data_IF_858208054134
#
_entry.id   IF_858208054134
#
_cell.length_a   1.000
_cell.length_b   1.000
_cell.length_c   1.000
_cell.angle_alpha   90.00
_cell.angle_beta   90.00
_cell.angle_gamma   90.00
#
_symmetry.space_group_name_H-M   'P 1'
#
loop_
_entity.id
_entity.type
_entity.pdbx_description
1 polymer ?
#
# COMPACT_ATOMS: atom_id res chain seq x y z
N UNK A 1 -35.19 -43.01 -19.74
CA UNK A 1 -33.99 -44.00 -20.06
C UNK A 1 -32.93 -43.33 -19.73
N UNK A 2 -33.04 -41.71 -19.50
CA UNK A 2 -32.22 -40.74 -19.71
C UNK A 2 -31.56 -40.64 -17.77
N UNK A 3 -32.78 -41.00 -16.55
CA UNK A 3 -32.51 -40.83 -15.81
C UNK A 3 -31.53 -41.76 -14.72
N UNK A 4 -31.56 -42.92 -15.42
CA UNK A 4 -30.44 -44.57 -15.21
C UNK A 4 -29.14 -44.15 -15.38
N UNK A 5 -28.70 -43.55 -16.31
CA UNK A 5 -27.45 -43.65 -16.77
C UNK A 5 -26.58 -42.38 -16.25
N UNK A 6 -27.41 -41.36 -15.30
CA UNK A 6 -26.70 -40.40 -14.97
C UNK A 6 -26.06 -40.40 -13.43
N UNK A 7 -27.53 -41.48 -12.52
CA UNK A 7 -27.57 -41.62 -11.35
C UNK A 7 -25.87 -41.52 -10.64
N UNK A 8 -25.10 -42.25 -11.21
CA UNK A 8 -23.54 -42.55 -10.59
C UNK A 8 -22.94 -41.18 -10.74
N UNK A 9 -22.44 -40.30 -11.96
CA UNK A 9 -21.72 -39.55 -11.86
C UNK A 9 -22.71 -37.96 -10.68
N UNK A 10 -23.97 -37.88 -10.75
CA UNK A 10 -24.66 -37.10 -10.28
C UNK A 10 -23.91 -37.29 -8.49
N UNK A 11 -24.19 -38.75 -8.52
CA UNK A 11 -23.91 -39.01 -6.61
C UNK A 11 -22.54 -38.65 -6.09
N UNK A 12 -21.97 -39.16 -7.48
CA UNK A 12 -20.10 -38.38 -6.99
C UNK A 12 -19.88 -36.62 -7.01
N UNK A 13 -20.63 -36.51 -7.91
CA UNK A 13 -20.34 -34.50 -7.72
C UNK A 13 -21.31 -34.47 -6.46
N UNK A 14 -22.40 -34.51 -5.90
CA UNK A 14 -22.90 -34.33 -4.70
C UNK A 14 -21.86 -34.49 -3.43
N UNK A 15 -21.34 -35.23 -3.86
CA UNK A 15 -20.19 -35.92 -2.76
C UNK A 15 -19.07 -34.92 -2.74
N UNK A 16 -18.47 -35.11 -3.39
CA UNK A 16 -17.57 -33.92 -3.72
C UNK A 16 -17.63 -32.30 -3.46
N UNK A 17 -18.90 -32.05 -3.63
CA UNK A 17 -19.52 -30.32 -3.47
C UNK A 17 -19.80 -30.75 -1.90
N UNK A 18 -20.27 -31.49 -1.30
CA UNK A 18 -20.44 -31.75 0.35
C UNK A 18 -18.87 -31.37 0.98
N UNK A 19 -18.06 -32.48 0.39
CA UNK A 19 -16.40 -32.22 1.35
C UNK A 19 -15.83 -31.29 0.96
N UNK A 20 -16.19 -30.41 -0.17
CA UNK A 20 -15.22 -29.14 -0.05
C UNK A 20 -16.28 -28.33 0.64
N UNK A 21 -17.71 -28.20 0.60
CA UNK A 21 -18.65 -27.63 1.54
C UNK A 21 -18.15 -27.66 2.98
N UNK A 22 -17.62 -28.46 3.89
CA UNK A 22 -16.98 -29.25 4.96
C UNK A 22 -15.80 -28.85 5.37
N UNK A 23 -14.74 -28.87 3.98
CA UNK A 23 -13.55 -28.31 4.52
C UNK A 23 -13.40 -26.82 4.79
N UNK A 24 -14.62 -26.36 3.89
CA UNK A 24 -14.16 -24.56 3.80
C UNK A 24 -14.75 -24.50 5.40
N UNK A 25 -15.54 -25.04 5.80
CA UNK A 25 -16.59 -24.52 7.18
C UNK A 25 -15.35 -24.74 7.94
N UNK A 26 -14.45 -26.22 8.24
CA UNK A 26 -13.49 -26.62 9.05
C UNK A 26 -12.34 -25.41 9.34
N UNK A 27 -11.70 -25.06 7.78
CA UNK A 27 -10.95 -24.08 7.95
C UNK A 27 -11.34 -22.51 8.02
N UNK A 28 -12.52 -22.07 8.40
CA UNK A 28 -13.01 -20.61 8.88
C UNK A 28 -11.94 -20.37 10.15
N UNK A 29 -11.28 -19.49 10.16
CA UNK A 29 -10.58 -18.61 11.13
C UNK A 29 -11.12 -18.49 12.30
N UNK A 30 -11.23 -18.97 13.63
CA UNK A 30 -11.68 -18.42 14.35
C UNK A 30 -12.58 -16.76 14.91
N UNK A 31 -13.89 -16.37 14.46
CA UNK A 31 -14.43 -14.97 14.63
C UNK A 31 -13.18 -14.41 15.66
N UNK A 32 -12.84 -13.03 15.02
CA UNK A 32 -11.67 -12.47 16.18
C UNK A 32 -13.02 -12.19 17.36
N UNK A 33 -11.96 -11.92 18.60
CA UNK A 33 -12.43 -11.77 19.84
C UNK A 33 -13.28 -10.48 20.14
N UNK A 34 -14.65 -10.36 19.81
CA UNK A 34 -14.94 -8.76 20.59
C UNK A 34 -14.36 -8.23 21.96
N UNK A 35 -13.20 -7.90 21.64
CA UNK A 35 -13.11 -6.70 22.56
C UNK A 35 -13.95 -5.70 22.93
N UNK A 36 -14.95 -6.31 24.50
CA UNK A 36 -15.21 -5.27 24.62
C UNK A 36 -14.18 -4.29 25.61
N UNK A 37 -14.05 -3.11 24.85
CA UNK A 37 -13.36 -2.14 25.47
C UNK A 37 -14.64 -1.33 26.55
N UNK A 38 -15.05 -1.53 27.57
CA UNK A 38 -15.41 -0.74 28.51
C UNK A 38 -14.81 0.86 28.81
N UNK A 39 -15.43 1.98 28.61
CA UNK A 39 -14.36 3.14 28.44
C UNK A 39 -14.11 3.13 30.12
N UNK A 40 -13.57 3.59 30.87
CA UNK A 40 -13.17 3.39 32.19
C UNK A 40 -12.86 5.09 31.90
N UNK A 41 -14.05 5.90 32.67
CA UNK A 41 -14.09 7.17 32.87
C UNK A 41 -12.11 7.79 33.79
N UNK A 42 -12.22 9.07 33.15
CA UNK A 42 -10.60 9.11 33.64
C UNK A 42 -10.70 9.93 35.16
N UNK A 43 -10.65 9.27 36.20
CA UNK A 43 -10.20 9.74 37.74
C UNK A 43 -10.01 11.10 37.41
N UNK A 44 -9.94 11.90 38.24
CA UNK A 44 -9.48 13.31 38.20
C UNK A 44 -7.80 13.49 38.92
N UNK A 45 -7.04 14.09 38.01
CA UNK A 45 -5.59 14.08 38.77
C UNK A 45 -5.78 14.67 39.87
N UNK A 46 -4.46 14.26 41.13
CA UNK A 46 -4.09 14.66 41.67
C UNK A 46 -2.85 16.04 41.40
N UNK A 47 -3.50 16.73 42.59
CA UNK A 47 -2.12 18.01 42.21
C UNK A 47 -0.59 17.52 42.32
N UNK A 48 -0.13 17.74 41.41
CA UNK A 48 1.61 17.72 40.95
C UNK A 48 2.28 18.36 42.46
N UNK A 49 2.71 17.66 43.20
CA UNK A 49 3.53 17.81 43.86
C UNK A 49 5.30 17.93 43.26
N UNK A 50 5.89 18.64 43.55
CA UNK A 50 7.00 18.69 42.71
C UNK A 50 8.18 17.46 43.77
N UNK A 51 8.33 16.88 42.84
CA UNK A 51 9.45 15.73 43.23
C UNK A 51 10.76 16.83 42.98
N UNK A 52 11.62 17.25 44.61
CA UNK A 52 13.52 17.44 44.09
C UNK A 52 13.94 16.81 42.73
N UNK A 53 14.55 17.19 41.51
CA UNK A 53 15.18 17.09 40.82
C UNK A 53 16.09 16.11 41.70
N UNK A 54 16.64 14.77 41.76
CA UNK A 54 17.55 13.79 41.64
C UNK A 54 18.57 14.18 40.37
N UNK A 55 19.67 14.17 40.66
CA UNK A 55 20.45 13.74 39.66
C UNK A 55 20.85 12.77 39.18
N UNK A 56 19.99 12.14 38.38
CA UNK A 56 20.77 11.56 37.13
C UNK A 56 20.36 11.17 36.10
N UNK A 57 21.38 12.42 35.67
CA UNK A 57 21.77 12.00 34.01
C UNK A 57 22.75 11.88 33.52
N UNK A 58 22.99 10.49 34.22
CA UNK A 58 24.20 9.93 33.65
C UNK A 58 23.86 8.89 32.34
N UNK A 59 24.05 9.50 30.68
CA UNK A 59 23.68 8.05 30.30
C UNK A 59 24.64 8.88 28.74
N UNK A 60 24.71 10.16 28.71
CA UNK A 60 24.90 10.43 27.19
C UNK A 60 26.54 10.35 27.23
N UNK A 61 27.58 10.43 28.03
CA UNK A 61 29.06 11.00 28.05
C UNK A 61 29.86 9.81 28.05
N UNK A 62 29.25 8.51 27.92
CA UNK A 62 30.11 7.46 28.34
C UNK A 62 30.23 6.42 27.17
N UNK A 63 31.19 6.09 26.45
CA UNK A 63 31.61 5.29 25.53
C UNK A 63 30.96 3.91 25.63
N UNK A 64 30.83 2.87 24.87
CA UNK A 64 30.68 1.47 25.16
C UNK A 64 31.87 0.83 25.44
N UNK A 65 32.98 1.13 25.10
CA UNK A 65 34.34 0.94 25.69
C UNK A 65 34.92 1.78 26.61
N UNK A 66 34.20 2.29 27.38
CA UNK A 66 34.28 3.36 28.69
C UNK A 66 35.43 4.37 29.01
N UNK A 67 35.38 4.91 27.86
CA UNK A 67 36.38 6.40 27.73
C UNK A 67 35.09 7.53 27.66
N UNK A 68 35.57 8.75 28.58
CA UNK A 68 34.83 9.47 28.73
C UNK A 68 35.09 11.20 28.30
N UNK A 69 33.89 11.61 27.89
CA UNK A 69 34.32 13.16 27.35
C UNK A 69 33.73 13.98 28.31
N UNK A 70 34.24 15.25 28.28
CA UNK A 70 33.75 16.70 28.85
C UNK A 70 32.87 17.53 28.01
N UNK A 71 33.17 17.64 26.33
CA UNK A 71 32.34 17.90 25.69
C UNK A 71 31.09 17.52 25.23
N UNK A 72 29.66 17.79 25.18
CA UNK A 72 28.62 17.49 24.79
C UNK A 72 28.86 17.14 23.71
N UNK A 73 28.35 16.13 22.89
CA UNK A 73 27.81 15.77 21.38
C UNK A 73 27.14 16.64 21.04
N UNK A 74 27.52 17.22 20.05
CA UNK A 74 26.93 18.67 19.08
C UNK A 74 25.89 17.85 18.14
N UNK A 75 24.35 18.24 18.80
CA UNK A 75 23.39 17.18 18.07
C UNK A 75 23.32 17.75 16.72
N UNK A 76 23.89 18.42 16.05
CA UNK A 76 24.09 18.71 14.91
C UNK A 76 24.67 18.51 13.97
N UNK A 77 24.54 17.07 13.57
CA UNK A 77 25.32 16.77 12.30
C UNK A 77 25.18 15.22 12.31
N UNK A 78 24.14 14.76 11.36
CA UNK A 78 23.61 13.23 10.95
C UNK A 78 25.21 12.96 10.30
N UNK A 79 25.38 11.55 11.00
CA UNK A 79 27.08 10.86 10.77
C UNK A 79 27.38 11.49 9.98
N UNK A 80 28.71 12.13 9.92
CA UNK A 80 29.34 12.94 8.80
C UNK A 80 29.50 11.36 8.08
N UNK A 81 29.28 11.34 7.27
CA UNK A 81 29.24 10.63 5.86
C UNK A 81 30.86 10.84 5.72
N UNK A 82 31.70 9.85 6.06
CA UNK A 82 32.90 9.86 5.69
C UNK A 82 33.00 9.85 4.29
N UNK A 83 33.63 11.02 3.93
CA UNK A 83 33.89 11.93 2.78
C UNK A 83 35.24 10.72 2.64
N UNK A 84 34.94 9.81 2.18
CA UNK A 84 36.06 9.18 1.29
C UNK A 84 35.96 9.98 0.05
N UNK A 85 36.78 11.30 0.01
CA UNK A 85 36.61 11.92 -1.18
C UNK A 85 37.80 10.95 -2.18
N UNK A 86 36.94 10.23 -3.28
CA UNK A 86 37.25 9.34 -4.16
C UNK A 86 37.03 7.78 -4.20
N UNK A 87 35.98 7.48 -3.56
CA UNK A 87 35.38 6.03 -3.42
C UNK A 87 33.91 6.46 -3.98
N UNK A 88 33.39 6.77 -5.52
CA UNK A 88 32.01 6.64 -5.82
C UNK A 88 31.66 5.97 -5.12
N UNK A 89 30.06 6.09 -4.36
CA UNK A 89 29.65 4.84 -4.00
C UNK A 89 28.55 4.31 -5.23
N UNK A 90 28.67 3.03 -5.13
CA UNK A 90 28.08 2.21 -6.32
C UNK A 90 26.76 2.99 -7.04
N UNK A 91 25.61 3.50 -6.15
CA UNK A 91 24.48 4.67 -5.97
C UNK A 91 24.61 5.77 -6.85
N UNK A 92 26.03 6.49 -6.94
CA UNK A 92 26.15 7.44 -7.44
C UNK A 92 26.46 7.43 -8.58
N UNK A 93 26.63 6.78 -9.37
CA UNK A 93 27.01 5.94 -10.48
C UNK A 93 25.47 5.56 -11.73
N UNK A 94 24.83 4.70 -10.99
CA UNK A 94 24.10 4.10 -11.59
C UNK A 94 22.56 4.14 -11.13
N UNK A 95 21.96 4.74 -10.24
CA UNK A 95 20.61 5.05 -9.97
C UNK A 95 20.05 5.80 -10.50
N UNK A 96 20.17 6.57 -11.55
CA UNK A 96 19.37 7.27 -12.57
C UNK A 96 19.05 6.98 -14.05
N UNK A 97 20.20 5.65 -14.18
CA UNK A 97 20.19 5.64 -15.91
C UNK A 97 20.58 3.44 -15.86
N UNK A 98 20.51 3.33 -14.66
CA UNK A 98 20.65 1.59 -14.47
C UNK A 98 19.71 0.83 -15.22
N UNK A 99 17.89 1.17 -14.94
CA UNK A 99 16.64 -0.31 -15.82
C UNK A 99 16.85 -0.16 -17.06
N UNK A 100 17.81 1.31 -18.36
CA UNK A 100 17.91 1.32 -19.34
C UNK A 100 19.10 0.84 -19.80
N UNK A 101 20.23 0.83 -19.26
CA UNK A 101 21.30 0.52 -19.84
C UNK A 101 21.39 -1.17 -20.31
N UNK A 102 21.61 -0.83 -22.19
CA UNK A 102 21.87 -2.40 -22.76
C UNK A 102 23.09 -2.69 -23.00
N UNK A 103 23.35 -3.75 -22.51
CA UNK A 103 24.54 -4.49 -22.57
C UNK A 103 24.18 -5.57 -23.88
N UNK A 104 24.98 -5.51 -25.34
CA UNK A 104 24.80 -6.51 -25.78
C UNK A 104 23.43 -6.57 -26.15
N UNK A 105 22.20 -6.05 -26.30
CA UNK A 105 21.46 -5.64 -26.55
C UNK A 105 20.28 -6.24 -25.36
N UNK A 106 20.82 -6.55 -24.37
CA UNK A 106 19.91 -7.12 -23.08
C UNK A 106 20.27 -6.51 -22.03
N UNK A 107 18.46 -6.44 -21.44
CA UNK A 107 18.23 -4.91 -20.36
C UNK A 107 18.98 -6.00 -19.28
N UNK A 108 19.83 -4.43 -18.51
CA UNK A 108 20.43 -4.86 -17.29
C UNK A 108 20.37 -6.23 -16.27
N UNK A 109 18.74 -6.11 -16.04
CA UNK A 109 18.54 -7.41 -15.72
C UNK A 109 17.92 -8.16 -15.87
N UNK A 110 18.35 -8.64 -17.43
CA UNK A 110 18.45 -9.99 -18.35
C UNK A 110 19.77 -10.72 -18.19
N UNK A 111 20.80 -9.33 -17.67
CA UNK A 111 22.34 -9.77 -17.95
C UNK A 111 22.61 -11.30 -16.79
N UNK A 112 23.91 -11.78 -17.13
CA UNK A 112 24.54 -13.21 -15.83
C UNK A 112 24.92 -12.08 -14.92
N UNK A 113 25.58 -12.52 -13.70
CA UNK A 113 25.88 -12.56 -12.69
C UNK A 113 27.64 -11.53 -12.83
N UNK A 114 28.31 -12.10 -14.20
CA UNK A 114 29.41 -12.14 -14.33
C UNK A 114 29.59 -11.06 -15.60
N UNK A 115 28.15 -10.86 -16.78
CA UNK A 115 28.25 -9.90 -16.81
C UNK A 115 27.75 -8.01 -16.51
N UNK A 116 26.89 -8.10 -15.29
CA UNK A 116 26.85 -7.25 -14.29
C UNK A 116 27.95 -6.69 -13.43
N UNK A 117 28.97 -7.48 -13.02
CA UNK A 117 30.40 -7.72 -12.67
C UNK A 117 31.20 -6.64 -13.62
N UNK A 118 31.57 -7.16 -14.93
CA UNK A 118 32.35 -6.24 -15.88
C UNK A 118 31.72 -4.71 -15.85
N UNK A 119 30.27 -4.82 -16.40
CA UNK A 119 29.89 -3.36 -16.32
C UNK A 119 30.49 -2.50 -15.09
N UNK A 120 30.16 -2.94 -13.86
CA UNK A 120 30.53 -2.19 -12.95
C UNK A 120 31.90 -1.83 -13.02
N UNK A 121 32.84 -2.79 -12.74
CA UNK A 121 34.22 -2.92 -12.46
C UNK A 121 34.25 -1.55 -14.27
N UNK A 122 34.01 -1.44 -15.08
CA UNK A 122 34.10 -0.62 -15.85
C UNK A 122 33.71 0.85 -15.61
N UNK A 123 32.93 0.95 -14.96
CA UNK A 123 32.30 1.74 -14.25
C UNK A 123 33.07 2.49 -13.61
N UNK A 124 33.23 1.51 -12.71
CA UNK A 124 34.17 2.00 -11.61
C UNK A 124 35.49 2.09 -11.79
N UNK A 125 36.39 1.65 -13.07
CA UNK A 125 37.60 2.50 -13.35
C UNK A 125 37.35 3.71 -14.39
N UNK A 126 36.21 3.83 -14.89
CA UNK A 126 35.90 4.78 -15.29
C UNK A 126 35.57 6.23 -14.53
N UNK A 127 35.57 6.04 -13.29
CA UNK A 127 35.07 6.81 -12.39
C UNK A 127 36.55 7.02 -11.13
N UNK A 128 37.78 6.07 -10.67
CA UNK A 128 38.21 5.99 -9.86
C UNK A 128 39.73 5.78 -10.54
N UNK A 129 39.73 6.23 -11.87
CA UNK A 129 40.90 6.28 -12.44
C UNK A 129 42.03 4.74 -12.27
N UNK A 130 42.06 4.37 -12.96
CA UNK A 130 42.92 2.78 -13.01
C UNK A 130 43.36 2.25 -11.50
N UNK A 131 42.29 2.14 -10.75
CA UNK A 131 42.34 2.05 -9.89
C UNK A 131 41.30 0.32 -9.49
N UNK A 132 41.82 -0.80 -9.18
CA UNK A 132 40.99 -1.83 -8.92
C UNK A 132 39.73 -1.71 -8.10
N UNK A 133 38.82 -2.37 -8.49
CA UNK A 133 37.71 -1.78 -7.21
C UNK A 133 37.61 -2.88 -5.97
N UNK A 134 37.83 -2.12 -5.22
CA UNK A 134 38.19 -2.73 -3.50
C UNK A 134 37.37 -3.90 -3.21
N UNK A 135 37.72 -5.07 -2.34
CA UNK A 135 37.26 -6.07 -1.91
C UNK A 135 35.83 -6.22 -1.81
N UNK A 136 34.86 -6.73 -1.96
CA UNK A 136 33.59 -6.63 -1.80
C UNK A 136 32.83 -5.66 -2.54
N UNK A 137 33.55 -4.62 -3.20
CA UNK A 137 32.82 -3.62 -4.33
C UNK A 137 31.54 -4.30 -5.13
N UNK A 138 32.00 -5.61 -5.70
CA UNK A 138 30.78 -6.03 -6.72
C UNK A 138 30.02 -6.26 -5.53
N UNK A 139 30.13 -7.11 -4.78
CA UNK A 139 28.83 -7.57 -3.58
C UNK A 139 27.72 -6.74 -3.54
N UNK A 140 28.59 -5.65 -2.72
CA UNK A 140 27.87 -4.00 -2.04
C UNK A 140 26.73 -3.49 -3.50
N UNK A 141 27.68 -3.60 -4.61
CA UNK A 141 26.83 -3.09 -5.16
C UNK A 141 25.77 -3.48 -6.19
N UNK A 142 26.25 -5.14 -6.04
CA UNK A 142 24.60 -6.32 -6.08
C UNK A 142 23.73 -5.89 -5.48
N UNK A 143 24.31 -5.93 -3.81
CA UNK A 143 22.93 -5.79 -2.78
C UNK A 143 22.23 -4.58 -3.41
N UNK A 144 22.82 -3.30 -3.54
CA UNK A 144 22.06 -1.99 -4.03
C UNK A 144 21.32 -1.82 -5.14
N UNK A 145 21.92 -2.75 -6.77
CA UNK A 145 21.14 -3.32 -7.49
C UNK A 145 19.83 -3.86 -7.68
N UNK A 146 19.92 -5.16 -6.49
CA UNK A 146 18.70 -5.45 -5.94
C UNK A 146 17.44 -4.76 -5.01
N UNK A 147 18.37 -3.86 -4.37
CA UNK A 147 17.48 -3.05 -3.94
C UNK A 147 16.65 -2.07 -4.65
N UNK A 148 17.76 -1.20 -5.81
CA UNK A 148 16.86 -0.64 -6.88
C UNK A 148 15.80 -1.53 -7.72
N UNK A 149 16.45 -3.03 -8.55
CA UNK A 149 15.17 -3.56 -8.59
C UNK A 149 13.99 -3.78 -7.86
N UNK A 150 14.01 -4.05 -6.59
CA UNK A 150 13.13 -4.18 -6.03
C UNK A 150 11.92 -3.19 -5.81
N UNK A 151 12.73 -1.82 -5.34
CA UNK A 151 11.61 -0.57 -5.40
C UNK A 151 11.19 -0.22 -6.55
N UNK A 152 11.82 -0.37 -7.82
CA UNK A 152 11.17 -0.41 -9.55
C UNK A 152 10.33 -1.67 -9.54
N UNK A 153 10.11 -2.78 -8.89
CA UNK A 153 9.05 -3.47 -8.79
C UNK A 153 7.54 -3.01 -7.42
N UNK A 154 8.31 -2.40 -6.62
CA UNK A 154 7.43 -1.61 -5.63
C UNK A 154 6.13 -0.74 -6.74
N UNK A 155 4.92 -0.94 -6.14
CA UNK A 155 3.86 -0.11 -6.85
C UNK A 155 4.17 1.37 -6.57
N UNK A 156 4.17 2.33 -7.24
CA UNK A 156 3.37 3.71 -7.06
C UNK A 156 2.69 4.28 -7.02
N UNK A 157 1.84 4.31 -5.65
CA UNK A 157 0.38 5.20 -5.33
C UNK A 157 0.37 5.92 -5.45
N UNK A 158 -0.05 6.78 -6.23
CA UNK A 158 -0.54 8.22 -6.03
C UNK A 158 -2.37 8.18 -5.38
N UNK A 159 -2.05 9.33 -4.68
CA UNK A 159 -3.74 9.80 -3.98
C UNK A 159 -3.83 11.11 -4.37
N UNK A 160 -4.92 11.53 -5.07
CA UNK A 160 -5.35 12.34 -5.42
C UNK A 160 -6.70 13.08 -4.69
N UNK A 161 -7.03 14.09 -4.36
CA UNK A 161 -8.35 14.18 -3.67
C UNK A 161 -9.42 14.80 -4.72
N UNK A 162 -10.57 14.23 -4.97
CA UNK A 162 -11.48 15.08 -5.68
C UNK A 162 -12.73 15.55 -5.04
N UNK A 163 -13.29 16.78 -5.48
CA UNK A 163 -14.87 16.45 -5.13
C UNK A 163 -15.88 15.66 -5.77
N UNK A 164 -16.48 14.34 -5.06
CA UNK A 164 -17.25 13.19 -5.28
C UNK A 164 -18.53 12.76 -4.14
N UNK A 165 -19.32 11.99 -4.48
CA UNK A 165 -20.28 11.60 -3.77
C UNK A 165 -19.47 10.94 -1.96
N UNK A 166 -19.84 11.73 -1.06
CA UNK A 166 -18.86 11.80 -0.01
C UNK A 166 -20.15 11.10 1.32
N UNK A 167 -21.06 10.84 1.05
CA UNK A 167 -22.12 10.44 2.13
C UNK A 167 -21.80 10.28 3.18
N UNK A 168 -22.18 10.37 4.85
CA UNK A 168 -22.30 9.87 5.98
C UNK A 168 -22.77 8.51 6.09
N UNK A 169 -22.98 7.84 7.27
CA UNK A 169 -23.68 6.77 7.41
C UNK A 169 -24.96 6.77 6.96
N UNK A 170 -26.05 7.82 6.92
CA UNK A 170 -26.77 8.01 6.84
C UNK A 170 -27.55 8.14 5.55
N UNK A 171 -26.72 9.14 5.06
CA UNK A 171 -27.13 9.33 3.68
C UNK A 171 -27.00 8.19 2.48
N UNK A 172 -25.59 7.06 3.01
CA UNK A 172 -25.63 6.35 2.28
C UNK A 172 -26.24 5.12 2.07
N UNK A 173 -27.15 4.96 3.71
CA UNK A 173 -28.24 3.84 3.65
C UNK A 173 -29.23 4.54 2.79
N UNK A 174 -29.70 5.62 2.93
CA UNK A 174 -30.73 5.77 1.87
C UNK A 174 -31.03 5.64 0.53
N UNK A 175 -29.62 6.38 0.36
CA UNK A 175 -28.54 5.96 -0.91
C UNK A 175 -29.22 4.44 -1.78
N UNK A 176 -28.41 3.97 -0.87
CA UNK A 176 -28.49 1.92 -1.23
C UNK A 176 -30.33 1.57 -1.55
N UNK A 177 -30.83 2.01 -0.65
CA UNK A 177 -32.16 2.05 -0.27
C UNK A 177 -33.23 2.78 -1.65
N UNK A 178 -32.80 3.64 -2.00
CA UNK A 178 -33.48 4.33 -3.18
C UNK A 178 -33.16 3.67 -4.56
N UNK A 179 -31.83 3.24 -4.74
CA UNK A 179 -31.27 2.20 -6.03
C UNK A 179 -32.04 1.05 -6.03
N UNK A 180 -32.12 0.19 -4.53
CA UNK A 180 -33.20 -0.64 -4.88
C UNK A 180 -34.44 -0.86 -5.44
N UNK A 181 -35.27 0.27 -4.82
CA UNK A 181 -36.27 0.46 -5.00
C UNK A 181 -36.43 1.35 -6.78
N UNK A 182 -35.33 2.24 -7.44
CA UNK A 182 -35.25 2.47 -8.59
C UNK A 182 -35.47 1.39 -9.71
N UNK A 183 -34.31 0.14 -9.04
CA UNK A 183 -34.22 -0.73 -9.84
C UNK A 183 -35.77 -1.58 -9.95
N UNK A 184 -36.36 -1.74 -8.82
CA UNK A 184 -38.14 -2.42 -9.03
C UNK A 184 -38.55 -1.44 -9.65
N UNK A 185 -38.71 -0.39 -10.11
CA UNK A 185 -39.78 0.69 -10.44
C UNK A 185 -39.43 0.26 -11.89
N UNK A 186 -38.01 0.56 -12.36
CA UNK A 186 -37.59 0.09 -13.73
C UNK A 186 -38.22 -1.32 -14.38
N UNK A 187 -37.90 -2.42 -13.38
CA UNK A 187 -38.83 -3.60 -13.63
C UNK A 187 -39.82 -3.74 -14.01
N UNK A 188 -40.66 -3.18 -13.18
CA UNK A 188 -42.25 -2.93 -13.40
C UNK A 188 -42.29 -2.15 -14.63
N UNK A 189 -41.58 -1.16 -15.09
CA UNK A 189 -42.00 -0.23 -15.93
C UNK A 189 -42.43 0.83 -15.38
N UNK A 190 -42.69 0.92 -13.89
CA UNK A 190 -43.40 2.22 -13.03
C UNK A 190 -42.25 3.64 -13.57
N UNK A 191 -42.58 4.43 -14.72
CA UNK A 191 -41.54 4.90 -15.48
C UNK A 191 -41.50 6.30 -14.55
N UNK A 192 -42.94 6.91 -14.43
CA UNK A 192 -43.11 8.54 -13.43
C UNK A 192 -42.23 8.23 -11.84
N UNK A 193 -42.46 6.73 -11.33
CA UNK A 193 -41.73 6.40 -10.10
C UNK A 193 -40.20 6.59 -9.92
N UNK A 194 -39.46 6.08 -11.16
CA UNK A 194 -38.63 5.85 -11.82
C UNK A 194 -37.70 7.05 -11.55
N UNK A 195 -38.96 8.42 -12.56
CA UNK A 195 -37.94 9.25 -12.41
C UNK A 195 -37.75 10.41 -11.27
N UNK A 196 -39.14 9.93 -10.47
CA UNK A 196 -38.67 10.41 -9.28
C UNK A 196 -38.05 9.62 -8.33
N UNK A 197 -37.77 8.87 -8.07
CA UNK A 197 -36.34 8.27 -7.03
C UNK A 197 -35.14 8.55 -8.07
N UNK A 198 -34.50 8.83 -9.30
CA UNK A 198 -33.78 9.36 -9.70
C UNK A 198 -33.57 10.46 -9.27
N UNK A 199 -34.41 11.59 -9.61
CA UNK A 199 -34.10 13.12 -9.01
C UNK A 199 -34.01 13.15 -7.62
N UNK A 200 -34.61 12.34 -6.61
CA UNK A 200 -33.99 11.97 -5.23
C UNK A 200 -32.66 11.61 -4.95
N UNK A 201 -31.72 10.60 -6.11
CA UNK A 201 -30.94 10.21 -5.77
C UNK A 201 -30.15 11.38 -6.08
N UNK A 202 -30.16 12.03 -7.09
CA UNK A 202 -29.46 13.24 -7.50
C UNK A 202 -29.30 13.97 -6.70
N UNK A 203 -30.81 14.84 -6.13
CA UNK A 203 -30.52 15.59 -4.85
C UNK A 203 -29.45 15.13 -3.59
N UNK A 204 -29.47 13.63 -3.04
CA UNK A 204 -29.12 13.41 -2.30
C UNK A 204 -27.54 12.93 -2.66
N UNK A 205 -27.23 13.17 -4.16
CA UNK A 205 -25.55 12.72 -4.67
C UNK A 205 -25.39 14.21 -4.00
N UNK A 206 -26.29 15.41 -4.77
CA UNK A 206 -25.26 16.83 -4.60
C UNK A 206 -25.61 17.44 -3.18
N UNK A 207 -26.67 16.92 -2.18
CA UNK A 207 -26.33 17.19 -0.65
C UNK A 207 -25.20 17.01 -0.11
N UNK A 208 -24.61 15.31 -0.79
CA UNK A 208 -23.78 14.80 -0.14
C UNK A 208 -22.15 14.88 -0.81
N UNK A 209 -21.85 15.98 -1.67
CA UNK A 209 -20.45 16.69 -2.11
C UNK A 209 -19.69 16.71 -1.43
N UNK A 210 -18.25 15.85 -1.22
CA UNK A 210 -17.34 16.01 -0.13
C UNK A 210 -16.03 15.43 -1.17
N UNK A 211 -15.10 15.79 -0.47
CA UNK A 211 -13.53 15.39 -0.59
C UNK A 211 -13.47 13.83 -0.81
N UNK A 212 -13.27 13.33 -2.06
CA UNK A 212 -13.06 11.25 -2.02
C UNK A 212 -11.59 11.24 -2.54
N UNK A 213 -10.98 10.33 -2.18
CA UNK A 213 -9.66 9.85 -2.62
C UNK A 213 -10.11 9.16 -4.14
N UNK A 214 -8.79 9.74 -5.00
CA UNK A 214 -9.06 9.37 -6.17
C UNK A 214 -7.02 8.36 -6.37
N UNK A 215 -7.52 7.17 -6.33
CA UNK A 215 -6.36 6.94 -6.18
C UNK A 215 -5.96 6.19 -7.86
N UNK A 216 -4.28 6.64 -7.97
CA UNK A 216 -4.27 6.36 -9.67
C UNK A 216 -2.42 5.02 -9.19
N UNK A 217 -2.67 4.82 -10.19
CA UNK A 217 -1.08 3.47 -10.08
C UNK A 217 -0.67 3.21 -10.89
N UNK A 218 1.29 3.11 -11.07
CA UNK A 218 1.76 2.82 -12.12
C UNK A 218 2.64 1.66 -11.53
N UNK A 219 2.93 0.85 -12.39
CA UNK A 219 3.60 -0.58 -12.17
C UNK A 219 4.31 -0.21 -13.46
N UNK A 220 5.67 -1.32 -13.55
CA UNK A 220 7.17 -1.36 -14.72
C UNK A 220 6.86 -3.02 -15.02
N UNK A 221 6.26 -3.79 -13.79
CA UNK A 221 6.55 -4.96 -14.41
C UNK A 221 4.91 -5.77 -13.85
N UNK A 222 4.72 -7.06 -14.96
CA UNK A 222 3.39 -8.01 -14.54
C UNK A 222 3.01 -8.19 -13.22
N UNK A 223 4.48 -8.77 -12.51
CA UNK A 223 4.56 -8.95 -11.07
C UNK A 223 3.83 -7.94 -10.14
N UNK A 224 4.15 -6.54 -10.69
CA UNK A 224 4.18 -5.32 -9.86
C UNK A 224 2.33 -5.18 -9.64
N UNK A 225 1.82 -4.95 -11.21
CA UNK A 225 0.38 -5.68 -11.78
C UNK A 225 -0.64 -5.96 -10.39
N UNK A 226 0.37 -7.12 -9.55
CA UNK A 226 -0.65 -7.61 -8.69
C UNK A 226 -0.64 -6.93 -7.05
N UNK A 227 0.24 -6.77 -7.56
CA UNK A 227 0.63 -5.90 -5.86
C UNK A 227 -0.16 -4.51 -6.10
N UNK A 228 0.12 -3.78 -7.06
CA UNK A 228 -0.34 -2.41 -6.89
C UNK A 228 -1.57 -2.53 -6.65
N UNK A 229 -2.48 -3.23 -7.36
CA UNK A 229 -3.83 -3.38 -6.99
C UNK A 229 -4.23 -3.41 -5.54
N UNK A 230 -3.28 -4.45 -4.97
CA UNK A 230 -3.71 -4.24 -3.39
C UNK A 230 -3.17 -3.20 -2.71
N UNK A 231 -1.73 -2.61 -3.16
CA UNK A 231 -1.68 -1.35 -2.52
C UNK A 231 -2.30 0.04 -3.11
N UNK A 232 -3.53 -0.04 -4.07
CA UNK A 232 -3.97 1.05 -4.04
C UNK A 232 -5.51 0.85 -3.48
N UNK A 233 -5.86 -0.16 -2.99
CA UNK A 233 -6.84 -0.99 -2.43
C UNK A 233 -6.29 -0.12 -0.92
N UNK A 234 -5.47 -0.65 -0.45
CA UNK A 234 -4.88 -0.67 1.33
C UNK A 234 -4.92 0.99 1.30
N UNK A 235 -3.86 1.70 0.15
CA UNK A 235 -4.16 3.38 0.40
C UNK A 235 -5.63 3.77 0.17
N UNK A 236 -6.22 3.55 -0.96
CA UNK A 236 -7.73 3.98 -0.75
C UNK A 236 -8.35 3.56 0.47
N UNK A 237 -8.04 2.34 1.07
CA UNK A 237 -8.70 2.44 2.04
C UNK A 237 -8.92 3.28 3.05
N UNK A 238 -7.48 3.37 3.71
CA UNK A 238 -7.32 4.05 4.39
C UNK A 238 -7.32 5.76 4.21
N UNK A 239 -7.08 6.22 2.94
CA UNK A 239 -7.73 7.40 2.57
C UNK A 239 -8.90 7.92 3.06
N UNK A 240 -10.35 6.91 3.06
CA UNK A 240 -11.56 6.71 3.16
C UNK A 240 -11.15 7.13 4.53
N UNK A 241 -10.48 5.94 5.69
CA UNK A 241 -10.80 5.80 7.27
C UNK A 241 -10.28 7.50 7.30
N UNK A 242 -9.23 8.00 6.84
CA UNK A 242 -8.80 9.33 7.14
C UNK A 242 -9.35 10.15 6.95
N UNK A 243 -10.41 10.41 6.06
CA UNK A 243 -11.13 11.17 5.71
C UNK A 243 -12.91 11.06 6.63
N UNK A 244 -12.70 10.31 7.41
CA UNK A 244 -13.95 9.95 8.38
C UNK A 244 -15.57 9.35 7.20
N UNK A 245 -14.87 8.66 6.39
CA UNK A 245 -15.82 7.80 5.04
C UNK A 245 -15.48 6.19 5.24
N UNK A 246 -14.76 5.80 6.67
CA UNK A 246 -14.97 4.48 6.29
C UNK A 246 -15.50 3.15 5.84
N UNK A 247 -17.32 3.86 6.76
CA UNK A 247 -18.31 3.09 6.24
C UNK A 247 -18.11 3.19 4.32
N UNK A 248 -18.15 3.93 4.04
CA UNK A 248 -17.89 3.20 2.44
C UNK A 248 -17.45 2.28 2.45
N UNK A 249 -15.81 1.88 2.56
CA UNK A 249 -15.20 0.65 2.49
C UNK A 249 -15.86 -0.16 3.36
N UNK A 250 -16.48 0.09 4.19
CA UNK A 250 -17.26 -1.81 5.15
C UNK A 250 -18.22 -1.88 4.06
N UNK A 251 -18.83 -0.97 3.09
CA UNK A 251 -20.14 -1.28 2.45
C UNK A 251 -19.51 -2.15 1.13
N UNK A 252 -18.16 -1.97 0.78
CA UNK A 252 -18.00 -2.56 -0.60
C UNK A 252 -17.95 -1.25 -1.66
N UNK A 253 -18.24 -0.29 -1.20
CA UNK A 253 -18.90 0.91 -2.20
C UNK A 253 -17.39 1.99 -2.72
N UNK A 254 -16.58 1.81 -2.00
CA UNK A 254 -15.35 2.77 -2.67
C UNK A 254 -15.21 2.94 -3.87
N UNK A 255 -15.68 2.21 -5.11
CA UNK A 255 -15.28 2.30 -6.29
C UNK A 255 -16.87 2.75 -6.68
N UNK A 256 -17.67 2.92 -6.17
CA UNK A 256 -19.00 3.78 -7.01
C UNK A 256 -18.03 5.31 -7.76
N UNK A 257 -17.22 5.72 -6.85
CA UNK A 257 -16.86 7.21 -7.09
C UNK A 257 -16.24 6.80 -7.70
N UNK A 258 -15.84 6.26 -8.72
CA UNK A 258 -14.62 6.50 -9.88
C UNK A 258 -15.29 7.23 -11.03
N UNK A 259 -15.72 8.36 -11.26
CA UNK A 259 -15.90 9.25 -12.04
C UNK A 259 -15.16 8.69 -13.39
N UNK A 260 -15.54 7.94 -14.35
CA UNK A 260 -14.37 7.78 -15.55
C UNK A 260 -14.23 8.95 -15.83
N UNK A 261 -12.42 8.74 -15.91
CA UNK A 261 -12.05 9.96 -16.57
C UNK A 261 -12.87 10.00 -18.35
N UNK A 262 -13.77 11.11 -18.37
CA UNK A 262 -13.90 11.34 -19.77
C UNK A 262 -12.47 11.74 -20.33
N UNK A 263 -12.54 10.72 -21.67
CA UNK A 263 -11.56 10.76 -22.42
C UNK A 263 -11.29 12.15 -22.90
N UNK A 264 -10.01 13.12 -23.15
CA UNK A 264 -10.40 14.30 -23.68
C UNK A 264 -10.01 13.75 -25.24
N UNK A 265 -11.20 14.31 -26.27
CA UNK A 265 -11.69 13.86 -27.55
C UNK A 265 -10.83 14.73 -28.12
#
# INVERSE_FOLDING_TARGET
MFLRKYWIPISVFIVAIAGVGLYLLATQPPKDQILIIKPVEPLPKPPVAEAPVGDTSQGENVHADGTWHAEPHDKSQPPTKVEMRGNPHPSDVFVKEAPEIRYNGKLFHELTPKERAKIWEKAYRENVKDAPPPPGYLKAAEAEFQRILRSLDEPQVEITFVTGFAPNRVQLSTYLDLQAKLRVAESTGATLEANTLRAEIESLQAAARGKVPLVTGSYQSEKGKRKIRQAMKEKEEQAYRDLGLGHMVEADISGLTQVRPTRPH
#
